data_IF_304238445091
#
_entry.id   IF_304238445091
#
_cell.length_a   1.000
_cell.length_b   1.000
_cell.length_c   1.000
_cell.angle_alpha   90.00
_cell.angle_beta   90.00
_cell.angle_gamma   90.00
#
_symmetry.space_group_name_H-M   'P 1'
#
loop_
_entity.id
_entity.type
_entity.pdbx_description
1 polymer ?
#
# COMPACT_ATOMS: atom_id res chain seq x y z
N UNK A 1 8.56 -60.82 -60.14
CA UNK A 1 9.04 -60.49 -58.69
C UNK A 1 8.19 -59.04 -58.73
N UNK A 2 7.18 -58.82 -57.93
CA UNK A 2 7.00 -57.13 -57.65
C UNK A 2 7.43 -56.93 -56.08
N UNK A 3 7.80 -55.47 -55.88
CA UNK A 3 8.35 -54.47 -55.38
C UNK A 3 7.33 -54.52 -54.12
N UNK A 4 7.21 -54.53 -53.06
CA UNK A 4 6.95 -54.05 -51.88
C UNK A 4 7.50 -53.49 -50.64
N UNK A 5 8.44 -52.91 -50.53
CA UNK A 5 8.77 -52.02 -49.35
C UNK A 5 8.16 -51.64 -48.52
N UNK A 6 7.73 -52.07 -47.76
CA UNK A 6 6.59 -51.53 -46.25
C UNK A 6 7.55 -50.03 -45.86
N UNK A 7 7.79 -49.07 -45.96
CA UNK A 7 8.29 -48.33 -44.71
C UNK A 7 7.24 -47.87 -43.64
N UNK A 8 7.74 -48.64 -42.93
CA UNK A 8 7.10 -48.77 -41.35
C UNK A 8 7.87 -47.07 -40.91
N UNK A 9 7.28 -46.32 -41.11
CA UNK A 9 7.39 -44.78 -40.29
C UNK A 9 6.57 -44.91 -38.87
N UNK A 10 7.34 -45.39 -38.08
CA UNK A 10 6.76 -45.08 -36.65
C UNK A 10 6.62 -43.62 -35.79
N UNK A 11 5.03 -43.08 -35.88
CA UNK A 11 4.63 -42.24 -36.12
C UNK A 11 4.47 -41.88 -34.55
N UNK A 12 5.15 -42.18 -33.46
CA UNK A 12 5.34 -42.22 -32.30
C UNK A 12 5.66 -40.99 -31.54
N UNK A 13 6.97 -40.51 -31.86
CA UNK A 13 7.98 -39.68 -31.08
C UNK A 13 7.66 -38.05 -31.47
N UNK A 14 6.47 -37.45 -32.18
CA UNK A 14 5.82 -36.40 -32.62
C UNK A 14 4.88 -35.96 -31.35
N UNK A 15 4.30 -37.22 -30.90
CA UNK A 15 2.85 -37.39 -30.07
C UNK A 15 3.37 -37.13 -28.34
N UNK A 16 4.77 -37.79 -28.03
CA UNK A 16 5.28 -37.76 -26.72
C UNK A 16 5.72 -36.22 -26.70
N UNK A 17 6.34 -35.60 -27.63
CA UNK A 17 7.35 -34.34 -27.66
C UNK A 17 5.81 -33.19 -27.79
N UNK A 18 4.72 -33.42 -28.34
CA UNK A 18 3.70 -32.57 -28.63
C UNK A 18 2.85 -32.81 -26.79
N UNK A 19 3.05 -33.95 -26.17
CA UNK A 19 1.93 -33.87 -24.52
C UNK A 19 3.60 -33.07 -23.75
N UNK A 20 4.76 -33.09 -24.16
CA UNK A 20 5.84 -32.66 -23.18
C UNK A 20 5.59 -31.47 -23.35
N UNK A 21 5.61 -30.57 -24.52
CA UNK A 21 5.30 -28.97 -24.59
C UNK A 21 3.73 -28.84 -24.14
N UNK A 22 2.61 -28.97 -23.96
CA UNK A 22 1.72 -28.53 -23.56
C UNK A 22 2.00 -28.93 -21.94
N UNK A 23 2.82 -29.88 -21.18
CA UNK A 23 2.85 -29.94 -20.34
C UNK A 23 4.14 -28.53 -19.54
N UNK A 24 4.54 -28.81 -20.40
CA UNK A 24 5.59 -27.52 -19.95
C UNK A 24 5.13 -26.25 -20.26
N UNK A 25 4.07 -25.78 -21.10
CA UNK A 25 3.52 -25.01 -21.22
C UNK A 25 2.13 -24.31 -19.82
N UNK A 26 1.34 -25.61 -19.28
CA UNK A 26 0.95 -25.29 -18.13
C UNK A 26 1.48 -25.18 -16.84
N UNK A 27 2.77 -25.91 -17.06
CA UNK A 27 3.43 -25.81 -15.71
C UNK A 27 4.35 -23.90 -15.68
N UNK A 28 4.55 -23.61 -17.02
CA UNK A 28 4.62 -22.45 -17.02
C UNK A 28 4.10 -20.91 -16.56
N UNK A 29 2.65 -21.57 -17.31
CA UNK A 29 0.99 -20.77 -16.95
C UNK A 29 1.17 -20.62 -15.69
N UNK A 30 1.29 -21.71 -14.94
CA UNK A 30 0.57 -22.17 -13.64
C UNK A 30 2.00 -21.19 -12.71
N UNK A 31 2.99 -21.69 -13.12
CA UNK A 31 4.48 -20.42 -12.35
C UNK A 31 4.08 -19.17 -12.48
N UNK A 32 3.96 -18.75 -13.85
CA UNK A 32 3.74 -16.88 -13.55
C UNK A 32 2.83 -17.17 -12.95
N UNK A 33 1.00 -17.44 -13.02
CA UNK A 33 0.59 -17.27 -12.11
C UNK A 33 0.33 -16.80 -11.14
N UNK A 34 1.00 -17.77 -10.53
CA UNK A 34 1.41 -17.86 -9.15
C UNK A 34 2.59 -16.76 -8.52
N UNK A 35 3.40 -16.50 -8.86
CA UNK A 35 4.25 -15.27 -9.12
C UNK A 35 3.68 -14.32 -9.15
N UNK A 36 2.83 -14.35 -10.36
CA UNK A 36 2.12 -12.81 -10.38
C UNK A 36 0.88 -12.24 -8.91
N UNK A 37 0.33 -13.43 -9.08
CA UNK A 37 -0.70 -14.01 -7.74
C UNK A 37 0.27 -13.59 -6.57
N UNK A 38 1.33 -14.02 -6.26
CA UNK A 38 1.95 -13.05 -4.53
C UNK A 38 2.49 -12.12 -4.87
N UNK A 39 3.12 -11.71 -6.23
CA UNK A 39 3.17 -10.59 -5.71
C UNK A 39 2.41 -9.61 -6.60
N UNK A 40 0.75 -9.68 -6.36
CA UNK A 40 -0.14 -8.52 -6.60
C UNK A 40 -0.59 -8.19 -5.04
N UNK A 41 -0.61 -6.47 -5.42
CA UNK A 41 -0.59 -6.15 -4.49
C UNK A 41 -2.39 -6.08 -3.67
N UNK A 42 -3.13 -6.37 -4.63
CA UNK A 42 -4.02 -7.05 -4.63
C UNK A 42 -5.16 -7.87 -3.70
N UNK A 43 -3.99 -8.65 -3.22
CA UNK A 43 -4.17 -9.73 -2.38
C UNK A 43 -3.76 -9.47 -1.15
N UNK A 44 -4.71 -8.22 -0.53
CA UNK A 44 -5.10 -8.31 0.84
C UNK A 44 -5.89 -9.38 1.74
N UNK A 45 -5.55 -10.30 2.33
CA UNK A 45 -6.01 -11.03 3.01
C UNK A 45 -7.11 -10.19 4.11
N UNK A 46 -8.26 -9.92 3.70
CA UNK A 46 -9.31 -9.64 4.40
C UNK A 46 -10.03 -10.48 5.70
N UNK A 47 -10.07 -11.49 5.61
CA UNK A 47 -10.22 -12.65 6.63
C UNK A 47 -8.70 -12.43 7.68
N UNK A 48 -7.46 -12.14 7.14
CA UNK A 48 -6.16 -11.95 8.10
C UNK A 48 -6.59 -11.12 8.99
N UNK A 49 -6.44 -9.98 8.43
CA UNK A 49 -6.04 -8.53 8.85
C UNK A 49 -7.40 -7.56 8.90
N UNK A 50 -8.55 -7.91 9.05
CA UNK A 50 -10.14 -7.15 8.96
C UNK A 50 -10.64 -6.49 7.99
N UNK A 51 -9.79 -5.33 6.92
CA UNK A 51 -9.76 -4.87 6.01
C UNK A 51 -8.58 -5.11 4.75
N UNK A 52 -8.78 -4.95 3.43
CA UNK A 52 -7.72 -4.66 2.46
C UNK A 52 -7.20 -3.58 2.58
N UNK A 53 -5.58 -4.05 2.01
CA UNK A 53 -4.33 -3.10 2.14
C UNK A 53 -4.36 -1.90 1.11
N UNK A 54 -5.84 -2.03 0.23
CA UNK A 54 -5.86 -0.41 -0.35
C UNK A 54 -6.86 0.10 0.39
N UNK A 55 -7.87 -0.68 0.86
CA UNK A 55 -8.65 0.56 2.03
C UNK A 55 -8.05 0.84 3.37
N UNK A 56 -7.20 0.06 3.62
CA UNK A 56 -6.09 0.17 4.97
C UNK A 56 -5.74 2.14 4.65
N UNK A 57 -5.07 1.84 2.95
CA UNK A 57 -4.45 2.94 2.92
C UNK A 57 -4.98 4.11 2.33
N UNK A 58 -6.52 3.99 1.68
CA UNK A 58 -7.19 5.09 1.41
C UNK A 58 -7.46 5.45 2.70
N UNK A 59 -8.18 4.87 3.65
CA UNK A 59 -8.43 5.76 4.52
C UNK A 59 -7.50 6.47 5.89
N UNK A 60 -6.03 5.83 5.72
CA UNK A 60 -4.74 6.28 5.93
C UNK A 60 -4.76 8.16 5.37
N UNK A 61 -5.30 8.34 4.07
CA UNK A 61 -5.14 9.00 3.48
C UNK A 61 -6.06 10.01 3.68
N UNK A 62 -7.85 9.57 3.29
CA UNK A 62 -8.49 10.17 3.95
C UNK A 62 -8.66 11.16 5.13
N UNK A 63 -7.81 10.29 6.48
CA UNK A 63 -7.13 10.88 7.75
C UNK A 63 -6.73 12.17 7.80
N UNK A 64 -5.81 11.55 6.47
CA UNK A 64 -4.65 13.40 6.68
C UNK A 64 -5.17 14.58 5.60
N UNK A 65 -6.39 14.11 5.00
CA UNK A 65 -7.10 15.29 4.40
C UNK A 65 -8.03 16.17 5.52
N UNK A 66 -8.29 15.34 6.56
CA UNK A 66 -9.01 15.83 7.62
C UNK A 66 -8.00 16.28 8.77
N UNK A 67 -7.82 17.51 7.96
CA UNK A 67 -6.68 18.32 9.52
C UNK A 67 -7.17 18.96 10.81
N UNK A 68 -8.71 18.76 10.69
CA UNK A 68 -9.30 19.41 12.10
C UNK A 68 -9.39 18.07 12.90
N UNK A 69 -9.39 16.76 12.60
CA UNK A 69 -9.23 15.41 13.64
C UNK A 69 -7.52 14.91 13.33
N UNK A 70 -6.43 15.49 13.08
CA UNK A 70 -5.35 15.41 12.47
C UNK A 70 -4.68 15.58 13.94
N UNK A 71 -4.10 14.76 14.59
CA UNK A 71 -3.19 15.14 15.65
C UNK A 71 -2.37 14.25 15.92
N UNK A 72 -1.12 14.97 16.68
CA UNK A 72 0.30 15.20 16.98
C UNK A 72 0.55 14.93 17.94
N UNK A 73 0.95 13.51 18.51
CA UNK A 73 2.12 12.94 19.41
C UNK A 73 3.02 13.42 19.39
N UNK A 74 3.37 14.30 21.10
CA UNK A 74 4.48 15.48 21.68
C UNK A 74 4.93 14.71 22.81
N UNK A 75 5.33 14.26 23.31
CA UNK A 75 6.03 13.69 24.66
C UNK A 75 4.60 13.22 25.48
N UNK A 76 4.21 11.86 24.98
CA UNK A 76 3.25 11.69 25.34
C UNK A 76 2.00 12.27 25.39
N UNK A 77 1.94 13.41 24.70
CA UNK A 77 0.44 13.92 25.09
C UNK A 77 0.23 13.94 23.52
N UNK A 78 -1.28 14.11 22.90
CA UNK A 78 -1.98 14.27 21.73
C UNK A 78 -2.91 15.57 21.73
N UNK A 79 -2.17 16.06 20.88
CA UNK A 79 -2.27 18.32 20.65
C UNK A 79 -2.76 17.60 19.17
N UNK A 80 -4.06 18.51 18.51
CA UNK A 80 -4.55 18.96 17.39
C UNK A 80 -3.48 19.61 16.30
N UNK A 81 -3.28 18.98 15.43
CA UNK A 81 -2.42 19.59 14.34
C UNK A 81 -2.48 21.13 14.24
N UNK A 82 -3.41 21.90 14.32
CA UNK A 82 -4.07 22.86 14.16
C UNK A 82 -3.42 23.75 15.33
N UNK A 83 -3.81 23.32 16.43
CA UNK A 83 -2.77 23.83 17.69
C UNK A 83 -1.33 24.30 16.97
N UNK A 84 -0.60 23.11 17.05
CA UNK A 84 0.63 23.30 16.77
C UNK A 84 1.12 23.97 15.72
N UNK A 85 0.37 23.99 14.65
CA UNK A 85 0.26 25.06 13.67
C UNK A 85 0.34 26.34 13.91
N UNK A 86 -0.61 26.79 15.15
CA UNK A 86 -0.68 27.87 15.31
C UNK A 86 0.16 28.73 16.08
N UNK A 87 1.45 27.90 16.90
CA UNK A 87 2.13 27.82 18.18
C UNK A 87 3.07 28.44 17.25
N UNK A 88 3.27 27.78 16.45
CA UNK A 88 4.51 28.07 15.48
C UNK A 88 4.58 28.99 14.29
N UNK A 89 3.36 29.15 13.36
CA UNK A 89 2.74 30.48 12.61
C UNK A 89 1.28 30.56 13.00
N UNK A 90 0.70 31.81 13.07
CA UNK A 90 -0.71 31.86 13.43
C UNK A 90 -1.29 32.23 12.18
N UNK A 91 -2.15 31.35 12.17
CA UNK A 91 -2.74 30.91 10.98
C UNK A 91 -4.12 32.29 10.36
N UNK A 92 -4.25 33.39 9.77
CA UNK A 92 -5.17 33.99 9.17
C UNK A 92 -6.58 33.45 9.10
N UNK A 93 -7.11 34.15 9.10
CA UNK A 93 -8.88 33.83 8.56
C UNK A 93 -8.83 33.60 6.77
N UNK A 94 -8.75 31.97 6.64
CA UNK A 94 -8.91 31.71 5.64
C UNK A 94 -7.77 30.80 5.07
N UNK A 95 -6.70 30.60 5.84
CA UNK A 95 -5.87 29.87 5.87
C UNK A 95 -6.31 28.13 6.12
N UNK A 96 -5.88 27.37 5.26
CA UNK A 96 -5.97 26.51 4.96
C UNK A 96 -4.89 25.11 5.44
N UNK A 97 -5.22 23.92 6.17
CA UNK A 97 -3.59 23.15 6.73
C UNK A 97 -4.26 22.45 5.57
N UNK A 98 -2.72 21.59 4.98
CA UNK A 98 -2.67 21.08 3.84
C UNK A 98 -1.59 20.06 4.39
N UNK A 99 -1.75 18.74 4.86
CA UNK A 99 -1.27 17.58 5.24
C UNK A 99 -0.99 16.44 3.84
N UNK A 100 0.14 16.20 3.49
CA UNK A 100 -0.07 15.57 2.10
C UNK A 100 1.68 13.98 2.61
N UNK A 101 1.00 13.00 1.86
CA UNK A 101 2.34 12.21 1.79
C UNK A 101 3.37 12.14 0.66
N UNK A 102 4.08 12.13 1.25
CA UNK A 102 5.71 12.81 0.09
C UNK A 102 5.91 11.54 -0.18
N UNK A 103 5.21 10.12 -0.02
CA UNK A 103 5.95 9.02 -0.53
C UNK A 103 5.13 8.70 -1.59
N UNK A 104 6.06 8.03 -2.77
CA UNK A 104 5.41 7.60 -3.76
C UNK A 104 4.07 6.87 -3.77
N UNK A 105 3.75 6.36 -4.44
CA UNK A 105 2.52 5.10 -4.87
C UNK A 105 3.11 3.93 -4.79
N UNK A 106 3.88 3.70 -5.30
CA UNK A 106 4.20 1.99 -4.91
C UNK A 106 5.11 1.86 -3.02
N UNK A 107 5.67 3.18 -2.92
CA UNK A 107 6.47 3.05 -1.54
C UNK A 107 5.32 3.19 -0.70
N UNK A 108 4.47 3.95 -0.71
CA UNK A 108 3.49 4.23 0.49
C UNK A 108 2.14 2.36 0.42
N UNK A 109 2.48 2.06 -0.62
CA UNK A 109 1.71 0.60 -1.15
C UNK A 109 3.17 -0.78 -0.08
N UNK A 110 4.34 -0.36 -0.34
CA UNK A 110 5.53 -0.94 0.20
C UNK A 110 5.34 -0.94 1.82
N UNK A 111 4.74 0.03 2.37
CA UNK A 111 4.91 0.93 3.72
C UNK A 111 4.01 -0.10 4.53
N UNK A 112 2.97 -0.27 3.86
CA UNK A 112 1.40 -1.01 4.56
C UNK A 112 1.99 -2.34 4.66
N UNK A 113 2.11 -2.77 5.76
CA UNK A 113 2.48 -4.15 6.11
C UNK A 113 1.65 -4.40 7.56
N UNK A 114 1.40 -5.91 7.61
CA UNK A 114 0.13 -6.09 8.49
C UNK A 114 0.78 -6.24 9.95
N UNK A 115 -0.25 -6.58 10.81
CA UNK A 115 0.25 -5.41 12.48
C UNK A 115 0.66 -6.84 12.98
N UNK A 116 1.12 -7.31 14.03
CA UNK A 116 1.41 -8.73 14.92
C UNK A 116 -0.37 -8.34 15.71
N UNK A 117 -0.79 -9.61 15.16
CA UNK A 117 -1.80 -9.88 16.20
C UNK A 117 -3.24 -9.56 15.40
N UNK A 118 -2.78 -8.96 13.77
CA UNK A 118 -3.84 -8.81 12.95
C UNK A 118 -4.57 -7.40 12.30
N UNK A 119 -4.38 -6.93 11.51
CA UNK A 119 -5.02 -5.62 10.90
C UNK A 119 -3.35 -4.79 10.38
N UNK A 120 -3.61 -3.79 9.79
CA UNK A 120 -2.73 -3.19 9.44
C UNK A 120 -1.69 -1.78 9.67
N UNK A 121 -0.50 -1.82 9.73
CA UNK A 121 0.51 -0.67 9.78
C UNK A 121 0.93 0.01 9.41
N UNK A 122 0.81 1.14 8.68
CA UNK A 122 1.99 2.11 7.47
C UNK A 122 2.87 3.30 8.28
N UNK A 123 4.05 3.49 8.21
CA UNK A 123 4.78 4.90 8.46
C UNK A 123 5.26 5.48 6.85
N UNK A 124 5.30 6.41 7.12
CA UNK A 124 5.76 7.64 5.79
C UNK A 124 5.48 8.84 6.13
N UNK A 125 6.62 9.52 5.66
CA UNK A 125 6.97 11.09 6.11
C UNK A 125 5.18 11.68 4.98
N UNK A 126 5.15 13.05 6.26
CA UNK A 126 3.87 13.73 5.55
C UNK A 126 4.72 15.11 5.83
N UNK A 127 4.48 16.21 4.62
CA UNK A 127 4.55 17.35 4.42
C UNK A 127 3.36 17.95 4.78
N UNK A 128 3.58 18.70 5.96
CA UNK A 128 2.61 19.90 6.10
C UNK A 128 2.77 21.02 6.05
N UNK A 129 2.14 21.82 5.16
CA UNK A 129 2.09 23.55 4.53
C UNK A 129 0.37 24.16 4.83
N UNK A 130 0.59 25.35 5.02
CA UNK A 130 -0.37 26.66 4.90
C UNK A 130 -0.83 26.88 3.39
N UNK A 131 -2.44 26.48 2.91
CA UNK A 131 -2.35 27.77 1.90
C UNK A 131 -3.65 28.10 2.14
N UNK A 132 -2.63 29.86 1.82
CA UNK A 132 -3.01 30.84 1.78
C UNK A 132 -3.75 31.27 0.06
N UNK A 133 -4.81 31.37 -0.20
CA UNK A 133 -5.23 31.04 -1.56
C UNK A 133 -3.98 30.66 -2.29
N UNK A 134 -3.87 31.30 -3.30
CA UNK A 134 -2.39 30.46 -4.14
C UNK A 134 -0.96 30.26 -3.80
N UNK A 135 -1.02 31.07 -2.18
CA UNK A 135 -0.27 30.83 -1.75
C UNK A 135 0.28 29.68 -1.00
N UNK A 136 1.55 28.71 -1.20
CA UNK A 136 1.45 27.32 -0.20
C UNK A 136 2.89 27.67 0.62
N UNK A 137 2.90 27.68 2.00
CA UNK A 137 4.23 27.97 3.15
C UNK A 137 4.38 26.34 3.37
N UNK A 138 5.31 25.55 2.74
CA UNK A 138 5.62 24.22 3.94
C UNK A 138 6.07 24.83 4.89
N UNK A 139 5.53 24.33 6.15
CA UNK A 139 6.20 24.36 7.64
C UNK A 139 6.96 23.46 7.88
N UNK A 140 6.99 22.14 7.04
CA UNK A 140 8.06 21.05 7.74
C UNK A 140 7.17 19.53 7.29
N UNK A 141 8.16 18.56 7.60
CA UNK A 141 7.84 16.88 7.64
C UNK A 141 7.17 16.68 9.00
N UNK A 142 6.60 15.80 9.36
CA UNK A 142 6.19 14.83 10.30
C UNK A 142 6.04 13.43 10.09
N UNK A 143 6.30 12.43 10.85
CA UNK A 143 6.09 11.07 10.39
C UNK A 143 4.86 10.71 10.88
N UNK A 144 3.79 10.35 9.74
CA UNK A 144 2.65 9.93 10.13
C UNK A 144 2.83 8.20 10.43
N UNK A 145 2.17 7.82 11.47
CA UNK A 145 2.13 6.49 11.90
C UNK A 145 0.69 6.46 11.52
N UNK A 146 -0.04 5.23 11.13
CA UNK A 146 -1.56 4.78 10.59
C UNK A 146 -1.62 3.37 11.13
N UNK A 147 -2.43 3.18 11.64
CA UNK A 147 -2.64 1.49 12.25
C UNK A 147 -4.09 1.04 12.00
N UNK A 148 -4.44 0.25 11.85
CA UNK A 148 -6.12 -0.57 11.53
C UNK A 148 -5.67 -1.47 12.71
N UNK A 149 -6.52 -1.77 13.85
CA UNK A 149 -6.74 -2.61 14.75
C UNK A 149 -7.98 -3.58 14.15
N UNK A 150 -7.92 -5.10 13.64
CA UNK A 150 -9.01 -5.95 13.19
C UNK A 150 -10.20 -6.12 14.57
N UNK A 151 -9.56 -5.67 16.10
CA UNK A 151 -10.46 -6.57 16.68
C UNK A 151 -11.22 -5.65 17.33
N UNK A 152 -10.94 -4.53 17.00
CA UNK A 152 -11.88 -3.06 17.36
C UNK A 152 -12.39 -2.67 15.92
N UNK A 153 -12.27 -2.75 15.00
CA UNK A 153 -12.21 -2.41 13.65
C UNK A 153 -11.76 -0.76 12.97
N UNK A 154 -11.24 -0.04 14.15
CA UNK A 154 -10.61 1.34 13.77
C UNK A 154 -9.27 1.38 13.39
N UNK A 155 -9.22 2.42 12.47
CA UNK A 155 -8.15 3.08 12.07
C UNK A 155 -7.93 4.15 13.09
N UNK A 156 -6.54 4.34 12.84
CA UNK A 156 -5.88 5.34 13.77
C UNK A 156 -4.94 6.20 12.71
N UNK A 157 -4.82 7.26 12.16
CA UNK A 157 -3.41 7.74 12.24
C UNK A 157 -3.27 8.80 13.10
N UNK A 158 -1.70 9.46 13.23
CA UNK A 158 -1.22 10.35 13.74
C UNK A 158 0.20 10.60 13.56
N UNK A 159 0.10 11.72 13.68
CA UNK A 159 1.72 12.26 13.01
C UNK A 159 2.58 12.69 14.49
N UNK A 160 3.48 12.26 14.25
CA UNK A 160 4.67 12.18 15.50
C UNK A 160 5.44 13.33 14.86
N UNK A 161 6.43 13.44 16.15
CA UNK A 161 6.78 14.99 16.00
C UNK A 161 8.50 14.16 16.00
N UNK A 162 9.29 14.58 14.83
CA UNK A 162 11.15 14.31 14.82
C UNK A 162 11.60 14.41 15.97
N UNK A 163 12.59 12.81 16.74
CA UNK A 163 13.47 13.46 17.60
C UNK A 163 12.79 12.83 19.15
N UNK A 164 11.89 12.06 18.86
CA UNK A 164 11.57 11.17 20.47
C UNK A 164 11.83 9.71 20.35
#
# INVERSE_FOLDING_TARGET
MSEHTSSNRHGGLGRTLLWVAVVLTVALLSFVMAVTTRSNPIYSDREANGISKYKFIEVCKEALEDNDELTVSAGGQSLPLKTLVEQGSPLKPGDEIHAELEAEPAQVVRAAQPAEGGGWTMTGPVTIAVHSGERVNALGQLPLQCSHDKKTGKTIAQLSLPGQ
#
